data_IF_797000422922
#
_entry.id   IF_797000422922
#
_cell.length_a   1.000
_cell.length_b   1.000
_cell.length_c   1.000
_cell.angle_alpha   90.00
_cell.angle_beta   90.00
_cell.angle_gamma   90.00
#
_symmetry.space_group_name_H-M   'P 1'
#
loop_
_entity.id
_entity.type
_entity.pdbx_description
1 polymer ?
#
# COMPACT_ATOMS: atom_id res chain seq x y z
N UNK A 1 23.44 10.79 -77.14
CA UNK A 1 23.88 10.69 -75.58
C UNK A 1 23.70 11.41 -75.14
N UNK A 2 22.03 11.33 -74.89
CA UNK A 2 21.15 11.69 -73.89
C UNK A 2 20.63 10.62 -72.56
N UNK A 3 20.63 9.55 -72.26
CA UNK A 3 19.97 9.02 -71.94
C UNK A 3 21.33 8.07 -70.67
N UNK A 4 22.35 7.93 -70.46
CA UNK A 4 23.48 8.24 -69.62
C UNK A 4 23.42 9.09 -68.23
N UNK A 5 23.13 10.46 -69.17
CA UNK A 5 23.11 11.51 -67.67
C UNK A 5 22.16 11.92 -66.82
N UNK A 6 20.77 10.78 -67.17
CA UNK A 6 19.96 10.77 -66.40
C UNK A 6 20.19 9.47 -65.08
N UNK A 7 20.53 8.72 -65.41
CA UNK A 7 21.37 7.83 -64.65
C UNK A 7 22.28 8.56 -63.42
N UNK A 8 22.63 9.29 -64.03
CA UNK A 8 23.99 9.93 -62.89
C UNK A 8 23.69 10.84 -62.52
N UNK A 9 22.57 11.87 -62.16
CA UNK A 9 21.75 12.22 -61.55
C UNK A 9 20.57 11.97 -60.57
N UNK A 10 20.48 10.89 -60.62
CA UNK A 10 19.44 10.04 -59.45
C UNK A 10 20.44 9.05 -58.69
N UNK A 11 21.69 9.19 -58.47
CA UNK A 11 22.27 8.51 -57.65
C UNK A 11 22.76 9.52 -56.44
N UNK A 12 23.06 11.01 -57.00
CA UNK A 12 23.23 11.56 -55.65
C UNK A 12 22.00 12.77 -54.77
N UNK A 13 20.91 11.94 -55.08
CA UNK A 13 19.81 12.74 -54.22
C UNK A 13 19.39 11.86 -52.70
N UNK A 14 20.24 10.70 -52.72
CA UNK A 14 20.34 9.90 -51.40
C UNK A 14 20.57 9.81 -50.18
N UNK A 15 21.42 10.65 -50.12
CA UNK A 15 22.43 11.19 -49.55
C UNK A 15 21.74 12.23 -48.27
N UNK A 16 20.58 11.61 -47.82
CA UNK A 16 19.59 12.68 -46.58
C UNK A 16 20.91 12.25 -45.54
N UNK A 17 20.80 13.71 -45.33
CA UNK A 17 21.36 13.69 -43.45
C UNK A 17 20.52 12.77 -42.57
N UNK A 18 21.00 12.09 -42.64
CA UNK A 18 21.20 11.31 -41.32
C UNK A 18 21.32 12.53 -40.15
N UNK A 19 21.11 12.89 -39.79
CA UNK A 19 20.82 13.70 -38.63
C UNK A 19 21.20 12.92 -37.17
N UNK A 20 22.23 12.38 -36.76
CA UNK A 20 23.02 11.66 -35.68
C UNK A 20 22.10 12.33 -34.45
N UNK A 21 21.13 11.97 -33.79
CA UNK A 21 19.92 12.55 -32.72
C UNK A 21 21.10 11.71 -31.94
N UNK A 22 21.36 12.66 -30.71
CA UNK A 22 22.53 12.68 -29.83
C UNK A 22 22.12 11.60 -28.99
N UNK A 23 22.63 10.44 -28.99
CA UNK A 23 22.58 9.70 -27.89
C UNK A 23 22.60 10.03 -26.35
N UNK A 24 21.20 10.82 -26.17
CA UNK A 24 21.26 11.14 -24.40
C UNK A 24 21.76 9.35 -23.89
N UNK A 25 22.62 9.16 -23.07
CA UNK A 25 22.86 8.25 -22.19
C UNK A 25 21.49 7.77 -21.57
N UNK A 26 20.99 6.73 -22.35
CA UNK A 26 19.61 6.24 -21.49
C UNK A 26 19.85 5.58 -20.16
N UNK A 27 19.30 6.29 -19.23
CA UNK A 27 19.45 5.67 -17.83
C UNK A 27 18.80 4.46 -17.77
N UNK A 28 19.55 3.25 -17.09
CA UNK A 28 18.89 2.22 -17.11
C UNK A 28 18.08 1.85 -16.01
N UNK A 29 17.10 1.23 -15.44
CA UNK A 29 16.76 0.32 -14.11
C UNK A 29 17.22 -0.60 -13.61
N UNK A 30 17.79 -0.10 -12.80
CA UNK A 30 18.42 -1.55 -11.66
C UNK A 30 17.06 -2.03 -11.06
N UNK A 31 16.97 -3.69 -11.24
CA UNK A 31 16.05 -4.06 -10.89
C UNK A 31 16.71 -5.20 -9.40
N UNK A 32 16.33 -5.36 -8.11
CA UNK A 32 16.42 -6.50 -7.50
C UNK A 32 15.34 -7.00 -6.89
N UNK A 33 15.23 -8.47 -7.24
CA UNK A 33 14.00 -9.09 -6.58
C UNK A 33 14.91 -9.79 -5.06
N UNK A 34 14.11 -10.27 -4.80
CA UNK A 34 14.35 -10.88 -3.20
C UNK A 34 13.59 -11.37 -2.11
N UNK A 35 13.71 -12.41 -1.51
CA UNK A 35 13.09 -12.66 -0.46
C UNK A 35 12.78 -12.04 0.63
N UNK A 36 11.49 -11.35 1.13
CA UNK A 36 11.84 -10.72 2.26
C UNK A 36 13.29 -11.21 3.66
N UNK A 37 14.14 -9.98 3.76
CA UNK A 37 14.40 -10.61 4.88
C UNK A 37 14.37 -9.27 5.69
N UNK A 38 14.07 -9.70 7.34
CA UNK A 38 13.84 -8.45 7.90
C UNK A 38 15.26 -8.64 9.16
N UNK A 39 16.09 -7.36 9.08
CA UNK A 39 17.18 -7.60 10.03
C UNK A 39 16.71 -6.95 11.41
N UNK A 40 17.66 -7.20 12.37
CA UNK A 40 17.19 -6.36 14.15
C UNK A 40 17.29 -5.35 14.20
N UNK A 41 18.49 -4.64 13.44
CA UNK A 41 18.82 -3.45 12.73
C UNK A 41 17.63 -2.62 12.43
N UNK A 42 17.15 -3.10 11.05
CA UNK A 42 15.74 -2.75 10.87
C UNK A 42 14.77 -2.84 11.45
N UNK A 43 14.32 -3.56 12.18
CA UNK A 43 13.24 -3.65 13.29
C UNK A 43 13.01 -2.61 14.33
N UNK A 44 14.84 -2.47 14.87
CA UNK A 44 14.61 -1.25 15.68
C UNK A 44 14.64 0.19 15.81
N UNK A 45 15.14 0.38 14.74
CA UNK A 45 15.05 1.31 13.94
C UNK A 45 13.42 1.58 13.18
N UNK A 46 12.83 0.89 12.88
CA UNK A 46 11.46 0.99 11.88
C UNK A 46 10.42 1.39 13.25
N UNK A 47 9.54 2.39 12.68
CA UNK A 47 8.07 2.54 13.15
C UNK A 47 7.01 1.65 12.42
N UNK A 48 7.14 1.05 11.35
CA UNK A 48 6.46 0.09 10.60
C UNK A 48 6.39 -0.99 11.47
N UNK A 49 5.16 -1.49 11.64
CA UNK A 49 4.63 -2.57 12.48
C UNK A 49 5.06 -4.18 11.41
N UNK A 50 5.03 -3.76 10.20
CA UNK A 50 5.51 -4.92 9.23
C UNK A 50 6.95 -5.48 9.34
N UNK A 51 7.75 -4.39 9.79
CA UNK A 51 9.19 -4.55 9.90
C UNK A 51 9.63 -5.20 11.17
N UNK A 52 8.71 -5.07 12.10
CA UNK A 52 9.22 -5.55 13.73
C UNK A 52 8.49 -7.17 13.39
N UNK A 53 7.17 -7.11 13.37
CA UNK A 53 6.72 -8.02 13.04
C UNK A 53 6.80 -9.80 12.00
N UNK A 54 7.83 -8.92 11.12
CA UNK A 54 8.49 -9.59 9.96
C UNK A 54 10.00 -10.32 10.82
N UNK A 55 10.24 -9.20 11.34
CA UNK A 55 11.70 -9.92 12.32
C UNK A 55 10.98 -10.96 13.07
N UNK A 56 10.24 -10.78 14.01
CA UNK A 56 9.74 -11.66 14.77
C UNK A 56 9.26 -12.79 14.20
N UNK A 57 8.67 -13.16 13.55
CA UNK A 57 7.85 -14.39 11.93
C UNK A 57 9.61 -15.30 11.53
N UNK A 58 10.60 -14.26 11.41
CA UNK A 58 11.66 -14.85 10.67
C UNK A 58 12.84 -15.81 11.67
N UNK A 59 12.77 -15.15 12.69
CA UNK A 59 13.48 -15.20 14.20
C UNK A 59 12.87 -15.86 15.38
N UNK A 60 12.22 -16.89 14.92
CA UNK A 60 11.35 -17.49 16.59
C UNK A 60 12.12 -17.71 17.56
N UNK A 61 12.23 -16.95 18.69
CA UNK A 61 13.09 -17.46 19.83
C UNK A 61 14.42 -16.64 20.08
N UNK A 62 14.29 -15.47 19.39
CA UNK A 62 15.48 -14.55 19.30
C UNK A 62 15.38 -14.22 20.89
N UNK A 63 16.68 -13.65 21.34
CA UNK A 63 17.17 -13.25 22.30
C UNK A 63 16.50 -12.36 23.26
N UNK A 64 15.83 -11.10 21.63
CA UNK A 64 15.32 -9.34 22.17
C UNK A 64 13.53 -9.34 21.26
N UNK A 65 13.28 -11.07 21.48
CA UNK A 65 11.78 -11.52 21.13
C UNK A 65 10.73 -10.56 21.94
N UNK A 66 10.98 -10.31 23.04
CA UNK A 66 9.78 -9.76 24.36
C UNK A 66 10.18 -7.97 23.82
N UNK A 67 11.33 -7.51 23.71
CA UNK A 67 11.11 -6.15 23.18
C UNK A 67 10.68 -6.08 22.21
N UNK A 68 10.97 -6.42 21.18
CA UNK A 68 9.98 -6.52 19.70
C UNK A 68 8.48 -6.88 19.64
N UNK A 69 7.97 -7.60 20.60
CA UNK A 69 6.66 -7.90 20.77
C UNK A 69 6.38 -6.50 21.35
N UNK A 70 6.93 -5.96 22.55
CA UNK A 70 6.41 -4.84 23.73
C UNK A 70 6.31 -4.18 22.29
N UNK A 71 7.64 -3.23 21.56
CA UNK A 71 7.40 -2.45 20.78
C UNK A 71 6.37 -2.74 19.51
N UNK A 72 6.10 -3.59 18.79
CA UNK A 72 5.19 -3.74 18.09
C UNK A 72 4.14 -3.62 18.41
N UNK A 73 3.43 -3.75 19.81
CA UNK A 73 2.12 -3.61 20.34
C UNK A 73 2.15 -2.13 20.81
N UNK A 74 2.87 -1.38 20.89
CA UNK A 74 3.52 -0.11 21.67
C UNK A 74 2.39 0.70 20.11
N UNK A 75 3.02 0.14 19.45
CA UNK A 75 2.89 0.70 17.62
C UNK A 75 1.54 0.99 17.05
N UNK A 76 1.16 -0.55 17.38
CA UNK A 76 -0.47 -0.58 16.71
C UNK A 76 -1.51 -0.15 17.79
N UNK A 77 -0.96 -0.09 19.00
CA UNK A 77 -2.16 0.69 20.00
C UNK A 77 -1.93 1.88 19.94
N UNK A 78 -0.99 2.31 19.43
CA UNK A 78 -0.70 4.26 19.19
C UNK A 78 -1.74 4.62 18.05
N UNK A 79 -1.68 3.98 17.19
CA UNK A 79 -2.68 3.87 15.51
C UNK A 79 -4.19 3.85 16.65
N UNK A 80 -4.52 3.36 17.55
CA UNK A 80 -5.90 2.74 17.63
C UNK A 80 -6.20 4.25 18.71
N UNK A 81 -5.58 5.10 19.40
CA UNK A 81 -5.69 5.73 20.29
C UNK A 81 -7.05 7.05 19.78
N UNK A 82 -8.09 6.85 20.81
CA UNK A 82 -9.13 8.19 20.28
C UNK A 82 -9.03 9.37 20.18
N UNK A 83 -7.56 10.07 19.98
CA UNK A 83 -6.85 10.84 19.91
C UNK A 83 -7.91 12.07 18.68
N UNK A 84 -8.34 11.54 17.65
CA UNK A 84 -9.13 12.13 16.63
C UNK A 84 -10.71 12.98 17.45
N UNK A 85 -10.34 13.38 18.40
CA UNK A 85 -12.22 14.05 18.71
C UNK A 85 -11.53 15.57 18.14
N UNK A 86 -12.36 15.96 17.05
CA UNK A 86 -12.41 17.34 16.89
C UNK A 86 -12.80 18.09 18.05
N UNK A 87 -12.05 19.02 18.53
CA UNK A 87 -12.14 19.99 20.17
C UNK A 87 -13.47 20.87 18.88
N UNK A 88 -14.46 20.57 18.80
CA UNK A 88 -15.12 21.32 18.79
C UNK A 88 -15.80 22.44 19.90
N UNK A 89 -14.61 23.74 19.68
CA UNK A 89 -15.58 24.89 20.48
C UNK A 89 -16.79 25.07 20.32
N UNK A 90 -17.88 25.46 21.20
CA UNK A 90 -19.00 25.24 20.83
C UNK A 90 -19.03 26.73 20.42
N UNK A 91 -19.90 26.87 19.28
CA UNK A 91 -20.26 28.52 18.71
C UNK A 91 -20.73 29.04 19.68
N UNK A 92 -20.42 30.34 19.86
CA UNK A 92 -21.38 31.12 20.34
C UNK A 92 -22.87 31.60 19.87
N UNK A 93 -23.56 30.99 21.01
CA UNK A 93 -25.50 31.49 20.81
C UNK A 93 -26.07 32.17 19.82
N UNK A 94 -25.52 33.38 19.69
CA UNK A 94 -25.36 34.36 18.27
C UNK A 94 -25.57 34.05 16.75
N UNK A 95 -24.61 32.50 16.60
CA UNK A 95 -24.83 31.44 15.47
C UNK A 95 -25.57 31.25 15.74
N UNK A 96 -26.01 30.34 16.75
CA UNK A 96 -27.22 29.36 16.72
C UNK A 96 -28.55 29.79 16.34
N UNK A 97 -28.79 31.42 16.57
CA UNK A 97 -30.22 31.91 16.61
C UNK A 97 -30.44 31.92 14.86
N UNK A 98 -29.62 32.35 13.87
CA UNK A 98 -29.44 32.85 12.55
C UNK A 98 -29.60 31.15 11.66
N UNK A 99 -29.20 30.17 12.64
CA UNK A 99 -29.50 29.20 11.82
C UNK A 99 -31.34 28.47 12.13
N UNK A 100 -31.40 28.31 13.38
CA UNK A 100 -33.08 28.08 13.04
C UNK A 100 -34.06 29.04 13.05
N UNK A 101 -33.63 30.07 12.14
CA UNK A 101 -34.83 30.92 11.62
C UNK A 101 -35.30 30.08 9.98
N UNK A 102 -34.58 29.29 9.74
CA UNK A 102 -34.33 28.72 8.40
C UNK A 102 -34.86 27.19 8.69
N UNK A 103 -35.82 26.79 8.67
CA UNK A 103 -36.59 25.55 8.43
C UNK A 103 -37.98 25.23 8.98
N UNK A 104 -39.09 25.77 7.51
CA UNK A 104 -39.93 25.07 6.84
C UNK A 104 -39.63 23.51 6.82
N UNK A 105 -40.62 22.11 6.50
CA UNK A 105 -40.70 21.26 6.56
C UNK A 105 -40.58 20.18 8.10
N UNK A 106 -41.55 20.47 9.30
CA UNK A 106 -42.13 19.17 9.75
C UNK A 106 -43.38 19.00 8.96
N UNK A 107 -43.25 17.70 8.54
CA UNK A 107 -44.21 16.44 8.55
C UNK A 107 -43.54 15.31 8.75
N UNK A 108 -43.93 14.44 9.73
CA UNK A 108 -43.24 13.25 10.40
C UNK A 108 -44.15 12.26 9.37
N UNK A 109 -43.91 11.04 9.31
CA UNK A 109 -44.79 9.68 9.34
C UNK A 109 -44.01 8.60 10.18
N UNK A 110 -44.74 8.38 11.72
CA UNK A 110 -44.10 7.15 12.58
C UNK A 110 -44.41 5.86 11.60
N UNK A 111 -43.58 4.53 12.00
CA UNK A 111 -44.15 3.43 12.21
C UNK A 111 -43.30 2.35 12.66
N UNK A 112 -43.49 1.55 13.23
CA UNK A 112 -43.65 0.89 14.47
C UNK A 112 -42.94 -0.78 14.54
N UNK A 113 -41.86 -1.21 15.47
CA UNK A 113 -41.39 -2.65 16.65
C UNK A 113 -42.33 -3.68 15.67
N UNK A 114 -41.19 -4.85 15.73
CA UNK A 114 -41.75 -6.61 16.78
C UNK A 114 -40.37 -7.41 16.04
N UNK A 115 -40.80 -8.36 16.89
CA UNK A 115 -40.15 -9.44 18.12
C UNK A 115 -39.83 -11.04 17.75
N UNK A 116 -39.16 -11.39 18.53
CA UNK A 116 -38.91 -13.06 18.98
C UNK A 116 -38.28 -14.01 18.15
N UNK A 117 -36.87 -14.29 18.56
CA UNK A 117 -37.00 -15.56 18.83
C UNK A 117 -36.71 -17.26 17.85
N UNK A 118 -35.50 -17.93 17.88
CA UNK A 118 -35.03 -19.32 18.51
C UNK A 118 -34.39 -19.97 18.56
N UNK A 119 -33.28 -20.36 19.35
CA UNK A 119 -32.13 -21.13 19.82
C UNK A 119 -31.60 -22.00 18.81
N UNK A 120 -30.27 -22.37 19.40
CA UNK A 120 -29.55 -23.90 19.72
C UNK A 120 -28.89 -23.37 20.03
N UNK A 121 -28.12 -24.93 21.42
CA UNK A 121 -27.19 -24.40 22.35
C UNK A 121 -25.30 -24.55 21.80
N UNK A 122 -24.78 -23.56 22.35
CA UNK A 122 -23.31 -23.48 22.49
C UNK A 122 -22.59 -23.65 23.59
N UNK A 123 -21.81 -24.45 23.55
CA UNK A 123 -20.70 -24.94 24.62
C UNK A 123 -20.09 -23.37 25.03
N UNK A 124 -20.22 -23.37 27.00
CA UNK A 124 -19.88 -22.45 27.60
C UNK A 124 -18.00 -21.91 27.33
N UNK A 125 -17.83 -20.90 27.08
CA UNK A 125 -16.51 -20.88 27.38
C UNK A 125 -16.67 -18.95 27.83
N UNK A 126 -16.60 -18.94 29.33
CA UNK A 126 -16.65 -17.84 30.01
C UNK A 126 -15.60 -16.97 29.68
N UNK A 127 -15.68 -15.64 28.96
CA UNK A 127 -14.96 -14.79 28.95
C UNK A 127 -15.59 -13.45 29.41
N UNK A 128 -14.97 -12.78 31.13
CA UNK A 128 -15.12 -12.01 31.48
C UNK A 128 -15.81 -10.93 30.95
N UNK A 129 -17.23 -10.89 31.30
CA UNK A 129 -18.11 -9.47 31.21
C UNK A 129 -17.33 -8.16 31.49
N UNK A 130 -17.43 -7.59 30.84
CA UNK A 130 -16.38 -6.14 31.47
C UNK A 130 -17.47 -5.06 30.45
N UNK A 131 -18.59 -4.85 31.10
CA UNK A 131 -19.39 -4.16 30.36
C UNK A 131 -19.04 -2.55 30.42
N UNK A 132 -18.58 -1.63 29.50
CA UNK A 132 -18.56 -0.88 29.42
C UNK A 132 -19.53 -0.67 27.72
N UNK A 133 -20.62 0.30 27.32
CA UNK A 133 -21.36 0.76 26.50
C UNK A 133 -20.30 1.97 25.59
N UNK A 134 -19.29 1.79 25.10
CA UNK A 134 -18.35 2.75 23.86
C UNK A 134 -19.22 2.38 22.42
N UNK A 135 -19.51 3.50 21.92
CA UNK A 135 -20.16 3.50 20.52
C UNK A 135 -18.26 3.35 20.01
N UNK A 136 -17.76 2.00 19.25
CA UNK A 136 -17.11 1.76 18.99
C UNK A 136 -16.50 2.82 17.40
N UNK A 137 -16.00 3.36 17.58
CA UNK A 137 -15.71 4.42 16.35
C UNK A 137 -14.63 3.00 15.46
N UNK A 138 -15.40 2.98 13.76
CA UNK A 138 -14.84 1.94 12.79
C UNK A 138 -13.02 2.47 12.63
N UNK A 139 -12.27 1.18 13.10
CA UNK A 139 -10.96 1.07 13.02
C UNK A 139 -10.62 2.24 11.31
N UNK A 140 -9.55 3.19 11.36
CA UNK A 140 -9.13 3.81 10.54
C UNK A 140 -8.67 2.34 9.06
N UNK A 141 -8.69 3.04 7.73
CA UNK A 141 -8.14 2.31 6.68
C UNK A 141 -6.88 1.67 7.08
N UNK A 142 -6.07 2.34 7.14
CA UNK A 142 -4.69 2.60 7.72
C UNK A 142 -5.02 0.92 8.95
N UNK A 143 -5.25 1.21 9.84
CA UNK A 143 -5.56 0.36 10.80
C UNK A 143 -5.74 -1.40 10.09
N UNK A 144 -7.27 -1.28 9.57
CA UNK A 144 -7.85 -2.25 8.82
C UNK A 144 -6.53 -2.91 7.89
N UNK A 145 -5.90 -1.97 7.16
CA UNK A 145 -5.15 -2.53 6.41
C UNK A 145 -3.22 -3.37 7.11
N UNK A 146 -3.20 -2.38 7.86
CA UNK A 146 -1.99 -3.13 8.94
C UNK A 146 -2.58 -4.19 9.77
N UNK A 147 -3.55 -4.33 10.14
CA UNK A 147 -4.33 -5.48 11.02
C UNK A 147 -4.37 -7.20 9.57
N UNK A 148 -5.13 -6.49 8.59
CA UNK A 148 -5.09 -8.05 7.78
C UNK A 148 -3.63 -8.30 7.13
N UNK A 149 -3.00 -7.21 7.08
CA UNK A 149 -1.34 -7.73 6.77
C UNK A 149 -0.78 -8.06 8.22
N UNK A 150 -1.09 -8.13 9.12
CA UNK A 150 -0.52 -8.60 10.42
C UNK A 150 -0.88 -10.34 10.86
N UNK A 151 -1.50 -10.22 10.38
CA UNK A 151 -3.03 -11.67 10.15
C UNK A 151 -2.51 -12.50 9.16
N UNK A 152 -2.36 -11.71 7.80
CA UNK A 152 -1.40 -12.77 6.67
C UNK A 152 0.23 -13.01 7.48
N UNK A 153 0.79 -12.18 8.10
CA UNK A 153 2.42 -12.43 8.01
C UNK A 153 2.01 -13.46 9.26
N UNK A 154 1.37 -13.63 10.26
CA UNK A 154 1.61 -14.88 11.59
C UNK A 154 0.58 -15.90 11.06
N UNK A 155 -0.12 -15.71 9.84
CA UNK A 155 -0.77 -16.72 9.23
C UNK A 155 0.34 -17.97 8.48
N UNK A 156 0.24 -19.84 9.00
CA UNK A 156 0.90 -20.13 8.62
C UNK A 156 0.45 -20.72 7.31
N UNK A 157 -0.92 -20.82 6.83
CA UNK A 157 -1.53 -21.78 5.86
C UNK A 157 -1.26 -21.20 4.54
N UNK A 158 -0.10 -22.52 3.87
CA UNK A 158 0.57 -22.66 2.56
C UNK A 158 -0.68 -22.01 1.51
N UNK A 159 -1.61 -22.48 2.02
CA UNK A 159 -3.26 -21.75 0.62
C UNK A 159 -3.57 -20.57 1.01
N UNK A 160 -3.17 -19.81 1.21
CA UNK A 160 -3.62 -18.11 1.17
C UNK A 160 -3.48 -17.98 -0.21
N UNK A 161 -4.44 -16.68 -0.58
CA UNK A 161 -5.00 -16.69 -1.90
C UNK A 161 -3.64 -15.16 -2.28
N UNK A 162 -3.86 -14.75 -1.31
CA UNK A 162 -3.32 -13.46 -0.83
C UNK A 162 -1.37 -13.55 -1.00
N UNK A 163 -0.94 -12.41 -1.44
CA UNK A 163 0.91 -12.12 -0.93
C UNK A 163 0.83 -10.92 -1.24
N UNK A 164 1.49 -10.62 -0.53
CA UNK A 164 2.33 -8.46 -0.58
C UNK A 164 3.37 -8.48 -1.35
N UNK A 165 3.41 -7.92 -1.80
CA UNK A 165 5.06 -7.08 -2.69
C UNK A 165 5.33 -6.00 -2.02
N UNK A 166 6.28 -5.73 -1.76
CA UNK A 166 7.13 -4.41 -1.14
C UNK A 166 7.97 -3.94 -1.61
N UNK A 167 7.57 -2.64 -2.37
CA UNK A 167 8.78 -2.05 -3.27
C UNK A 167 9.61 -0.84 -2.77
N UNK A 168 10.68 -1.60 -2.45
CA UNK A 168 12.18 -0.71 -1.75
C UNK A 168 12.62 0.70 -2.58
N UNK A 169 12.26 1.89 -3.04
CA UNK A 169 12.89 2.26 -3.93
C UNK A 169 13.99 3.41 -3.01
N UNK A 170 15.29 3.05 -3.84
CA UNK A 170 16.39 3.16 -3.35
C UNK A 170 16.71 4.57 -4.63
N UNK A 171 15.57 5.08 -5.25
CA UNK A 171 15.97 6.51 -6.01
C UNK A 171 16.04 7.71 -5.05
N UNK A 172 16.19 8.85 -5.72
CA UNK A 172 15.72 9.79 -4.89
C UNK A 172 14.10 10.57 -5.64
N UNK A 173 13.51 9.79 -6.38
CA UNK A 173 12.54 10.43 -6.99
C UNK A 173 11.56 9.06 -6.64
N UNK A 174 10.01 10.06 -6.15
CA UNK A 174 8.45 9.80 -5.78
C UNK A 174 8.43 8.55 -7.16
N UNK A 175 7.71 7.43 -6.67
CA UNK A 175 7.45 6.03 -7.80
C UNK A 175 6.14 6.25 -7.79
N UNK A 176 5.39 6.19 -8.71
CA UNK A 176 3.86 5.47 -8.31
C UNK A 176 3.85 4.09 -9.16
N UNK A 177 3.67 2.84 -8.62
CA UNK A 177 4.37 1.52 -9.35
C UNK A 177 2.71 1.10 -9.81
N UNK A 178 2.59 1.32 -10.70
CA UNK A 178 1.18 0.72 -11.83
C UNK A 178 1.26 -0.87 -11.51
N UNK A 179 0.54 -1.66 -11.22
CA UNK A 179 0.54 -3.06 -11.05
C UNK A 179 -0.52 -3.54 -11.39
N UNK A 180 -0.90 -4.56 -12.52
CA UNK A 180 -1.33 -4.51 -13.88
C UNK A 180 -1.50 -6.03 -13.54
N UNK A 181 -2.81 -6.61 -13.48
CA UNK A 181 -2.80 -8.10 -13.79
C UNK A 181 -4.64 -8.42 -13.56
N UNK A 182 -4.79 -9.16 -12.37
CA UNK A 182 -6.79 -9.93 -12.23
C UNK A 182 -7.15 -8.60 -11.95
N UNK A 183 -6.68 -7.76 -11.37
CA UNK A 183 -7.05 -6.51 -10.63
C UNK A 183 -5.73 -5.46 -10.96
N UNK A 184 -6.35 -4.12 -11.10
CA UNK A 184 -4.94 -2.73 -11.04
C UNK A 184 -5.10 -2.08 -9.96
N UNK A 185 -3.77 -1.90 -10.00
CA UNK A 185 -3.36 -0.95 -8.57
C UNK A 185 -2.47 -0.39 -8.86
N UNK A 186 -2.29 1.14 -7.83
CA UNK A 186 -1.34 2.10 -8.05
C UNK A 186 -0.72 1.92 -6.58
N UNK A 187 0.52 1.97 -6.61
CA UNK A 187 1.03 1.98 -5.16
C UNK A 187 1.95 3.17 -5.32
N UNK A 188 2.09 4.09 -3.59
CA UNK A 188 2.67 5.50 -4.41
C UNK A 188 3.85 4.96 -3.23
N UNK A 189 5.38 4.65 -3.42
CA UNK A 189 6.07 4.90 -3.28
C UNK A 189 7.21 6.36 -2.75
N UNK A 190 7.35 6.53 -1.56
CA UNK A 190 8.03 7.89 -1.47
C UNK A 190 10.11 7.58 -1.99
N UNK A 191 10.05 8.96 -2.73
CA UNK A 191 11.73 9.04 -2.25
C UNK A 191 12.71 8.05 -1.13
N UNK A 192 13.45 7.39 -1.49
CA UNK A 192 14.33 6.61 -0.33
C UNK A 192 13.65 5.84 1.09
N UNK A 193 12.10 5.70 0.33
CA UNK A 193 11.18 5.33 1.20
C UNK A 193 10.80 3.65 0.52
N UNK A 194 9.92 3.22 1.30
CA UNK A 194 9.09 1.97 0.97
C UNK A 194 7.90 2.07 1.03
N UNK A 195 7.06 1.21 0.13
CA UNK A 195 5.60 0.84 0.35
C UNK A 195 5.05 -0.46 0.05
N UNK A 196 4.48 -0.99 -0.17
CA UNK A 196 3.51 -2.30 0.07
C UNK A 196 2.18 -2.48 -0.74
N UNK A 197 1.68 -3.28 -0.55
CA UNK A 197 0.61 -3.83 -1.07
C UNK A 197 0.12 -5.34 -1.09
N UNK A 198 -0.89 -5.73 -0.46
CA UNK A 198 -1.42 -7.12 -0.92
C UNK A 198 -2.75 -7.19 -1.53
N UNK A 199 -2.26 -8.01 -2.53
CA UNK A 199 -2.80 -8.43 -3.69
C UNK A 199 -2.85 -10.48 -3.81
N UNK A 200 -4.29 -10.38 -4.66
CA UNK A 200 -4.51 -11.86 -5.03
C UNK A 200 -2.88 -12.65 -5.16
N UNK A 201 -2.82 -14.30 -5.38
CA UNK A 201 -1.31 -14.56 -6.28
C UNK A 201 -1.80 -14.69 -7.79
N UNK A 202 -0.88 -14.60 -8.59
CA UNK A 202 -1.25 -14.30 -9.82
C UNK A 202 -0.05 -13.68 -10.19
N UNK A 203 -0.11 -13.50 -11.81
CA UNK A 203 0.45 -12.86 -12.86
C UNK A 203 0.81 -11.14 -13.12
N UNK A 204 1.39 -10.13 -12.59
CA UNK A 204 1.31 -8.91 -13.04
C UNK A 204 2.10 -8.28 -13.33
N UNK A 205 2.04 -7.01 -14.64
CA UNK A 205 2.88 -5.94 -15.07
C UNK A 205 3.41 -5.28 -14.21
N UNK A 206 4.17 -5.22 -13.89
CA UNK A 206 4.94 -4.05 -12.70
C UNK A 206 5.18 -2.81 -13.76
N UNK A 207 4.69 -1.76 -14.04
CA UNK A 207 5.37 -0.56 -14.70
C UNK A 207 5.13 1.18 -13.66
N UNK A 208 6.42 1.66 -14.00
CA UNK A 208 6.59 2.68 -13.26
C UNK A 208 7.79 3.18 -13.93
N UNK A 209 7.94 4.77 -13.71
CA UNK A 209 8.98 5.90 -13.87
C UNK A 209 9.88 5.78 -12.65
N UNK A 210 11.07 5.49 -13.01
CA UNK A 210 12.61 5.53 -11.92
C UNK A 210 12.76 7.18 -12.32
N UNK A 211 12.50 8.22 -11.46
CA UNK A 211 13.19 9.13 -12.23
C UNK A 211 12.30 9.37 -13.70
N UNK A 212 13.57 9.46 -14.56
CA UNK A 212 13.50 9.58 -15.90
C UNK A 212 13.54 8.44 -16.68
N UNK A 213 13.89 7.10 -16.09
CA UNK A 213 13.69 6.04 -16.63
C UNK A 213 12.53 4.83 -16.19
N UNK A 214 11.99 4.25 -17.45
CA UNK A 214 10.66 3.41 -18.00
C UNK A 214 11.05 2.32 -17.57
N UNK A 215 10.36 1.77 -16.52
CA UNK A 215 10.69 0.67 -16.03
C UNK A 215 9.33 -0.35 -15.81
N UNK A 216 9.62 -1.55 -16.81
CA UNK A 216 8.33 -2.58 -16.68
C UNK A 216 8.64 -4.20 -17.02
N UNK A 217 8.23 -5.13 -15.93
CA UNK A 217 8.81 -6.24 -15.32
C UNK A 217 7.20 -7.09 -15.59
N UNK A 218 7.19 -8.35 -15.71
CA UNK A 218 6.45 -9.30 -15.64
C UNK A 218 6.94 -10.11 -14.62
N UNK A 219 5.93 -9.97 -13.20
CA UNK A 219 6.17 -10.79 -12.02
C UNK A 219 4.31 -11.96 -12.07
N UNK A 220 5.26 -12.78 -11.34
CA UNK A 220 4.47 -13.83 -11.10
C UNK A 220 4.51 -14.08 -9.63
N UNK A 221 3.05 -13.46 -8.90
CA UNK A 221 3.10 -13.32 -7.17
C UNK A 221 2.54 -14.65 -6.76
N UNK A 222 3.73 -15.47 -6.57
CA UNK A 222 2.98 -17.07 -5.39
C UNK A 222 3.33 -16.76 -4.31
N UNK A 223 3.85 -16.15 -4.10
CA UNK A 223 4.73 -15.69 -2.01
C UNK A 223 4.84 -14.28 -2.41
N UNK A 224 5.07 -13.93 -0.97
CA UNK A 224 5.42 -12.48 -0.67
C UNK A 224 7.33 -12.29 -1.34
N UNK A 225 7.10 -11.03 -1.78
CA UNK A 225 8.36 -10.35 -2.39
C UNK A 225 8.49 -8.96 -2.21
N UNK A 226 10.22 -8.83 -2.53
CA UNK A 226 10.71 -7.91 -1.94
C UNK A 226 11.54 -7.14 -3.53
N UNK A 227 11.02 -5.88 -4.32
CA UNK A 227 11.32 -5.21 -5.43
C UNK A 227 12.26 -4.34 -5.03
N UNK A 228 13.80 -4.34 -5.19
CA UNK A 228 13.97 -2.70 -5.15
C UNK A 228 14.28 -2.39 -6.41
N UNK A 229 14.11 -1.25 -6.51
CA UNK A 229 14.07 -0.25 -7.74
C UNK A 229 14.78 0.76 -7.43
N UNK A 230 16.14 0.56 -8.41
CA UNK A 230 17.50 2.36 -8.20
C UNK A 230 17.43 2.33 -9.54
N UNK A 231 18.18 4.03 -10.02
CA UNK A 231 18.82 4.01 -11.58
C UNK A 231 19.87 3.20 -11.54
N UNK A 232 19.79 2.38 -12.44
CA UNK A 232 21.56 2.53 -12.86
C UNK A 232 22.62 3.60 -13.17
N UNK A 233 23.35 3.69 -12.45
CA UNK A 233 24.35 5.08 -12.76
C UNK A 233 25.51 4.34 -13.85
#
# INVERSE_FOLDING_TARGET
>A
MKKIFLILFLSFFCLGFSQKKKKGKTKAVAEKETVIIYTEAEAENSSEPRIIAGFLKQNPGHARTDFFKKKLMTIIMADNSPEAKPTIKPLSKSKIEKIVSNSELNKGKVLTSNTKNTSIPERDLSYASVGNTSKKSEPSDKAKKTASMLTHLFNHDPSDKEAYINIKNKSNCRLIVKISGKKYYNLDVPAKGQNFLMIEKGEYVLTTMVCDAKYSSLKKINKDIEIQLDVSE
#
